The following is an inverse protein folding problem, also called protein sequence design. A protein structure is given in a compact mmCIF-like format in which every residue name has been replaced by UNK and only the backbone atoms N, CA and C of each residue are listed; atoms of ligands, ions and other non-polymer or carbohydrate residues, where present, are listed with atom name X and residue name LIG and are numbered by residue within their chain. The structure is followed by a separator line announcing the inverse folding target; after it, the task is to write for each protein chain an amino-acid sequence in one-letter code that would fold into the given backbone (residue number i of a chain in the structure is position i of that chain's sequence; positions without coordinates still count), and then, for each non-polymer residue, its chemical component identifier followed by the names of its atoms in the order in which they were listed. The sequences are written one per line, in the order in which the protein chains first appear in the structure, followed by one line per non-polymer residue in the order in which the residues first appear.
data_IF_638539339318
#
_entry.id   IF_638539339318
#
_cell.length_a   1.000
_cell.length_b   1.000
_cell.length_c   1.000
_cell.angle_alpha   90.00
_cell.angle_beta   90.00
_cell.angle_gamma   90.00
#
_symmetry.space_group_name_H-M   'P 1'
#
loop_
_entity.id
_entity.type
_entity.pdbx_description
1 polymer ?
#
# COMPACT_ATOMS: atom_id res chain seq x y z
N UNK A 1 4.84 -13.78 -18.02
CA UNK A 1 6.22 -13.42 -16.81
C UNK A 1 5.92 -14.14 -15.85
N UNK A 2 7.30 -14.73 -15.36
CA UNK A 2 7.33 -15.06 -13.72
C UNK A 2 6.51 -14.10 -12.87
N UNK A 3 5.82 -14.03 -12.10
CA UNK A 3 4.31 -14.09 -10.83
C UNK A 3 5.71 -13.00 -10.24
N UNK A 4 6.79 -13.65 -9.79
CA UNK A 4 7.54 -12.37 -9.16
C UNK A 4 8.01 -11.61 -9.67
N UNK A 5 8.43 -11.65 -10.90
CA UNK A 5 9.01 -10.24 -11.59
C UNK A 5 7.92 -9.27 -11.94
N UNK A 6 6.68 -9.82 -12.61
CA UNK A 6 5.38 -9.38 -12.25
C UNK A 6 5.35 -8.25 -11.00
N UNK A 7 5.32 -9.25 -9.53
CA UNK A 7 4.65 -8.30 -8.65
C UNK A 7 6.21 -7.32 -8.02
N UNK A 8 7.10 -7.02 -8.65
CA UNK A 8 8.40 -6.34 -8.57
C UNK A 8 7.80 -4.98 -9.11
N UNK A 9 7.87 -5.18 -10.60
CA UNK A 9 7.40 -4.16 -11.45
C UNK A 9 6.37 -3.85 -11.55
N UNK A 10 4.76 -3.98 -10.88
CA UNK A 10 3.66 -3.70 -10.85
C UNK A 10 3.67 -3.15 -9.10
N UNK A 11 4.74 -3.13 -8.25
CA UNK A 11 4.85 -2.84 -7.21
C UNK A 11 5.59 -1.03 -7.54
N UNK A 12 6.64 -1.02 -8.03
CA UNK A 12 7.11 -0.19 -8.57
C UNK A 12 6.26 1.04 -9.33
N UNK A 13 5.07 0.59 -10.08
CA UNK A 13 4.13 1.31 -10.55
C UNK A 13 3.23 2.01 -9.59
N UNK A 14 2.83 1.07 -8.76
CA UNK A 14 1.66 1.30 -7.46
C UNK A 14 2.23 2.55 -6.83
N UNK A 15 3.88 2.27 -6.67
CA UNK A 15 4.83 3.25 -5.48
C UNK A 15 4.47 4.77 -6.16
N UNK A 16 5.07 4.96 -7.63
CA UNK A 16 4.90 5.96 -8.47
C UNK A 16 3.60 6.90 -8.24
N UNK A 17 2.34 5.75 -8.83
CA UNK A 17 1.26 6.25 -8.83
C UNK A 17 0.57 6.87 -7.30
N UNK A 18 0.83 6.17 -6.26
CA UNK A 18 0.67 6.50 -5.03
C UNK A 18 1.61 8.24 -4.38
N UNK A 19 3.09 7.99 -5.02
CA UNK A 19 3.05 9.28 -4.43
C UNK A 19 2.67 10.57 -5.62
N UNK A 20 2.47 10.33 -6.74
CA UNK A 20 1.79 11.43 -7.71
C UNK A 20 0.89 11.89 -6.71
N UNK A 21 -0.34 10.87 -6.05
CA UNK A 21 -1.62 11.16 -5.75
C UNK A 21 -1.86 11.75 -4.68
N UNK A 22 -0.70 11.33 -3.40
CA UNK A 22 -0.56 11.64 -2.45
C UNK A 22 0.48 13.17 -2.02
N UNK A 23 1.16 13.37 -3.15
CA UNK A 23 1.95 14.19 -2.53
C UNK A 23 3.60 13.80 -2.49
N UNK A 24 3.76 12.83 -1.31
CA UNK A 24 5.13 12.29 -0.64
C UNK A 24 5.52 11.64 -1.87
N UNK A 25 7.04 11.80 -1.36
CA UNK A 25 7.74 11.43 -2.07
C UNK A 25 8.33 9.88 -1.87
N UNK A 26 8.66 9.26 -3.22
CA UNK A 26 8.73 7.70 -3.02
C UNK A 26 10.14 8.13 -2.59
N UNK A 27 10.79 6.78 -0.92
CA UNK A 27 11.57 7.04 -0.53
C UNK A 27 12.72 6.25 -1.15
N UNK A 28 14.51 6.97 -1.15
CA UNK A 28 15.24 6.41 -1.85
C UNK A 28 16.04 4.96 -1.21
N UNK A 29 15.53 5.01 0.03
CA UNK A 29 16.11 3.89 1.38
C UNK A 29 15.49 3.10 1.08
N UNK A 30 16.41 1.76 2.16
CA UNK A 30 15.36 0.41 2.30
C UNK A 30 14.76 0.80 3.73
N UNK A 31 13.31 0.99 3.49
CA UNK A 31 12.45 1.40 5.04
C UNK A 31 11.35 1.54 4.11
N UNK A 32 10.39 1.95 4.43
CA UNK A 32 8.68 2.57 3.85
C UNK A 32 8.97 3.14 2.91
N UNK A 33 7.90 2.71 2.11
CA UNK A 33 7.97 3.28 0.62
C UNK A 33 7.77 4.86 0.03
N UNK A 34 7.13 5.28 0.66
CA UNK A 34 6.69 6.98 0.90
C UNK A 34 7.01 7.61 2.34
N UNK A 35 8.08 8.40 2.04
CA UNK A 35 8.46 9.18 3.01
C UNK A 35 8.66 10.93 3.30
N UNK A 36 7.87 11.76 3.55
CA UNK A 36 8.40 12.82 3.68
C UNK A 36 8.69 12.95 5.49
N UNK A 37 8.76 14.89 5.50
CA UNK A 37 8.99 15.55 6.85
C UNK A 37 8.49 14.83 7.88
N UNK A 38 6.67 14.48 7.68
CA UNK A 38 5.73 14.23 8.51
C UNK A 38 5.47 12.95 8.60
N UNK A 39 4.81 12.53 7.14
CA UNK A 39 4.60 10.97 7.34
C UNK A 39 4.89 10.02 6.42
N UNK A 40 4.94 8.99 7.18
CA UNK A 40 5.35 7.93 6.26
C UNK A 40 4.21 6.88 5.53
N UNK A 41 4.58 6.12 4.45
CA UNK A 41 3.55 5.21 4.30
C UNK A 41 4.58 3.85 3.33
N UNK A 42 4.70 2.95 4.57
CA UNK A 42 4.23 1.46 3.92
C UNK A 42 3.40 0.62 2.81
N UNK A 43 3.79 0.35 1.65
CA UNK A 43 2.58 0.23 0.78
C UNK A 43 2.85 -1.39 0.54
N UNK A 44 1.60 -1.98 1.03
CA UNK A 44 1.60 -3.47 0.37
C UNK A 44 0.14 -3.63 -0.68
N UNK A 45 0.44 -4.21 -2.26
CA UNK A 45 -0.12 -4.55 -3.35
C UNK A 45 -0.70 -5.95 -3.08
N UNK A 46 -1.95 -5.96 -3.77
CA UNK A 46 -2.34 -7.07 -4.11
C UNK A 46 -3.26 -7.00 -5.57
N UNK A 47 -3.11 -7.92 -6.08
CA UNK A 47 -4.48 -8.58 -7.04
C UNK A 47 -5.24 -9.13 -6.69
N UNK A 48 -6.44 -7.93 -6.96
CA UNK A 48 -8.02 -8.28 -6.02
C UNK A 48 -8.38 -9.76 -6.62
N UNK A 49 -7.93 -10.63 -7.13
CA UNK A 49 -8.37 -11.97 -7.69
C UNK A 49 -7.87 -12.73 -7.20
N UNK A 50 -6.40 -12.78 -6.43
CA UNK A 50 -5.69 -13.41 -5.25
C UNK A 50 -6.18 -13.35 -3.65
N UNK A 51 -5.60 -13.94 -2.76
CA UNK A 51 -5.76 -13.97 -1.33
C UNK A 51 -6.43 -12.62 -0.84
N UNK A 52 -7.37 -12.59 -0.25
CA UNK A 52 -7.49 -11.51 0.70
C UNK A 52 -6.82 -11.02 1.49
N UNK A 53 -5.44 -11.47 1.64
CA UNK A 53 -4.64 -11.78 2.90
C UNK A 53 -3.63 -11.47 2.38
N UNK A 54 -3.17 -9.93 3.42
CA UNK A 54 -1.98 -9.35 2.81
C UNK A 54 -0.76 -9.79 4.25
N UNK A 55 0.06 -10.26 3.81
CA UNK A 55 1.31 -10.62 4.38
C UNK A 55 1.92 -9.45 4.93
N UNK A 56 2.09 -9.08 6.42
CA UNK A 56 3.06 -7.81 6.50
C UNK A 56 3.98 -8.59 8.12
N UNK A 57 5.38 -8.02 7.23
CA UNK A 57 6.50 -9.17 8.35
C UNK A 57 6.59 -8.63 9.24
N UNK A 58 6.73 -8.77 10.39
CA UNK A 58 6.27 -8.55 12.13
C UNK A 58 7.66 -7.14 12.57
N UNK A 59 9.50 -7.80 11.76
CA UNK A 59 10.11 -7.03 11.83
C UNK A 59 9.71 -5.01 11.61
N UNK A 60 8.93 -5.06 10.47
CA UNK A 60 8.76 -3.59 9.73
C UNK A 60 7.87 -3.31 10.69
N UNK A 61 6.63 -3.59 11.09
CA UNK A 61 5.79 -3.34 12.31
C UNK A 61 7.02 -2.82 13.56
N UNK A 62 7.61 -3.50 13.83
CA UNK A 62 8.70 -2.91 14.76
C UNK A 62 9.57 -1.83 14.74
N UNK A 63 10.61 -1.65 13.72
CA UNK A 63 11.39 -1.26 13.19
C UNK A 63 11.54 0.22 12.75
N UNK A 64 10.08 0.25 11.73
CA UNK A 64 10.13 1.52 11.27
C UNK A 64 9.66 3.08 12.60
N UNK A 65 8.91 2.33 13.22
CA UNK A 65 8.50 3.34 14.14
C UNK A 65 9.57 4.23 15.22
N UNK A 66 10.97 3.06 14.98
CA UNK A 66 12.15 3.39 15.93
C UNK A 66 13.02 4.34 14.89
N UNK A 67 12.90 3.93 13.64
CA UNK A 67 13.21 4.71 12.66
C UNK A 67 13.02 6.38 12.24
N UNK A 68 11.93 6.17 12.31
CA UNK A 68 11.16 7.43 12.44
C UNK A 68 9.88 8.00 13.49
N UNK A 69 10.41 8.18 14.52
CA UNK A 69 9.87 8.48 15.65
C UNK A 69 8.95 9.83 15.42
N UNK A 70 9.74 10.26 14.78
CA UNK A 70 9.03 12.31 14.58
C UNK A 70 7.83 12.12 13.37
N UNK A 71 7.43 11.16 12.56
CA UNK A 71 6.50 10.61 11.69
C UNK A 71 5.36 9.75 12.11
N UNK A 72 4.10 10.31 11.22
CA UNK A 72 2.61 9.54 11.45
C UNK A 72 3.05 8.77 10.50
N UNK A 73 2.93 7.22 10.64
CA UNK A 73 2.92 6.14 9.91
C UNK A 73 1.85 5.76 9.13
N UNK A 74 1.82 5.22 8.09
CA UNK A 74 -0.06 4.28 8.17
C UNK A 74 1.08 2.71 7.13
N UNK A 75 0.12 2.05 6.71
CA UNK A 75 0.34 1.00 5.97
C UNK A 75 -1.00 1.51 4.74
N UNK A 76 0.12 1.67 3.31
CA UNK A 76 -0.74 1.30 2.24
C UNK A 76 -1.43 -0.13 1.72
N UNK A 77 -2.37 -0.38 1.98
CA UNK A 77 -3.23 -1.70 1.81
C UNK A 77 -3.61 -1.23 -0.06
N UNK A 78 -2.84 -1.51 -0.80
CA UNK A 78 -3.12 -1.56 -2.28
C UNK A 78 -4.01 -2.38 -2.93
N UNK A 79 -5.29 -2.56 -3.22
CA UNK A 79 -6.16 -3.70 -4.08
C UNK A 79 -6.14 -2.98 -5.39
N UNK A 80 -5.59 -3.58 -6.40
CA UNK A 80 -6.06 -3.54 -7.98
C UNK A 80 -6.21 -4.78 -9.08
N UNK A 81 -6.61 -4.29 -10.10
CA UNK A 81 -7.20 -4.92 -10.87
C UNK A 81 -6.42 -5.15 -12.39
N UNK A 82 -6.55 -6.03 -13.41
CA UNK A 82 -5.79 -6.09 -14.66
C UNK A 82 -7.13 -6.69 -15.57
N UNK A 83 -6.72 -5.94 -16.74
CA UNK A 83 -7.53 -6.00 -18.22
C UNK A 83 -7.35 -7.18 -18.23
N UNK A 84 -5.88 -8.25 -18.22
CA UNK A 84 -5.52 -9.57 -18.53
C UNK A 84 -5.00 -10.41 -17.21
N UNK A 85 -5.28 -11.34 -17.32
CA UNK A 85 -4.23 -12.49 -16.32
C UNK A 85 -2.66 -12.23 -16.33
N UNK A 86 -1.83 -12.22 -15.24
CA UNK A 86 -0.48 -12.30 -15.33
C UNK A 86 0.13 -12.86 -16.68
N UNK A 87 -0.16 -13.91 -16.02
CA UNK A 87 0.35 -14.78 -17.63
C UNK A 87 0.04 -14.45 -19.09
N UNK A 88 -0.52 -13.37 -19.22
CA UNK A 88 -0.46 -12.76 -20.99
C UNK A 88 -0.18 -11.41 -20.63
N UNK A 89 0.70 -11.18 -19.79
CA UNK A 89 1.44 -9.56 -20.03
C UNK A 89 3.03 -10.31 -19.74
N UNK A 90 3.59 -9.84 -21.16
CA UNK A 90 4.82 -9.80 -21.75
C UNK A 90 6.22 -9.12 -21.15
N UNK A 91 7.30 -10.16 -20.53
CA UNK A 91 7.90 -9.55 -19.87
C UNK A 91 8.41 -8.20 -20.20
N UNK A 92 8.74 -8.01 -21.46
CA UNK A 92 9.49 -6.46 -21.72
C UNK A 92 8.21 -5.60 -21.71
N UNK A 93 6.87 -5.50 -21.21
CA UNK A 93 6.19 -4.65 -21.32
C UNK A 93 6.73 -3.11 -20.11
N UNK A 94 7.01 -2.56 -20.48
CA UNK A 94 7.93 -1.40 -20.10
C UNK A 94 6.63 -0.82 -19.01
N UNK A 95 5.30 -0.50 -19.90
CA UNK A 95 4.48 0.29 -18.97
C UNK A 95 3.33 -0.49 -19.06
N UNK A 96 3.28 -1.17 -17.58
CA UNK A 96 2.32 -2.34 -16.62
C UNK A 96 1.23 -0.80 -16.52
N UNK A 97 1.12 0.34 -16.22
CA UNK A 97 0.10 0.71 -16.00
C UNK A 97 -1.51 0.67 -17.00
N UNK A 98 -0.91 0.52 -18.30
CA UNK A 98 -2.12 0.57 -19.38
C UNK A 98 -3.27 -0.87 -19.06
N UNK A 99 -2.25 -2.09 -18.24
CA UNK A 99 -2.73 -3.33 -18.03
C UNK A 99 -3.86 -2.77 -16.85
N UNK A 100 -3.35 -2.25 -15.94
CA UNK A 100 -4.19 -1.82 -14.80
C UNK A 100 -5.60 -0.90 -14.97
N UNK A 101 -6.47 -1.82 -14.57
CA UNK A 101 -7.79 -0.93 -14.60
C UNK A 101 -8.63 -0.57 -13.81
N UNK A 102 -8.16 -1.02 -12.21
CA UNK A 102 -8.70 -0.05 -11.23
C UNK A 102 -7.60 -0.07 -10.12
N UNK A 103 -7.71 0.89 -9.26
CA UNK A 103 -7.08 0.71 -8.09
C UNK A 103 -7.51 1.07 -6.76
N UNK A 104 -7.35 0.77 -5.48
CA UNK A 104 -7.43 1.95 -4.62
C UNK A 104 -6.54 1.06 -3.58
N UNK A 105 -6.39 2.26 -2.46
CA UNK A 105 -6.09 2.41 -1.58
C UNK A 105 -6.11 2.33 -0.42
N UNK A 106 -6.19 1.81 1.02
CA UNK A 106 -6.24 2.42 2.26
C UNK A 106 -5.52 1.86 3.25
N UNK A 107 -5.74 3.19 3.90
CA UNK A 107 -4.51 3.69 4.38
C UNK A 107 -4.78 3.82 5.97
N UNK A 108 -3.89 2.71 7.02
CA UNK A 108 -4.36 2.03 8.03
C UNK A 108 -3.28 2.84 8.84
N UNK A 109 -3.47 3.58 10.32
CA UNK A 109 -2.60 4.10 11.00
C UNK A 109 -1.90 3.31 11.06
N UNK A 110 -0.31 3.10 11.42
CA UNK A 110 1.02 1.92 11.95
C UNK A 110 0.38 1.24 12.69
N UNK A 111 -0.39 1.34 13.90
CA UNK A 111 -0.73 0.69 15.43
C UNK A 111 -1.51 -0.41 15.17
N UNK A 112 -2.73 -0.07 13.67
CA UNK A 112 -3.66 -0.87 13.78
C UNK A 112 -3.13 -2.38 13.49
N UNK A 113 -2.03 -2.59 12.71
CA UNK A 113 -1.53 -3.62 12.35
C UNK A 113 -1.40 -4.60 13.59
N UNK A 114 -1.31 -4.29 14.68
CA UNK A 114 -0.37 -4.62 16.26
C UNK A 114 -1.74 -5.61 16.77
N UNK A 115 -2.97 -5.39 16.42
CA UNK A 115 -3.97 -6.24 17.06
C UNK A 115 -4.48 -7.56 16.30
N UNK A 116 -3.41 -7.41 15.11
CA UNK A 116 -3.07 -9.16 14.24
C UNK A 116 -2.36 -10.21 14.90
N UNK A 117 -2.84 -11.57 15.12
CA UNK A 117 -1.72 -12.27 16.03
C UNK A 117 -0.46 -12.62 15.02
N UNK A 118 0.24 -12.65 15.82
CA UNK A 118 1.60 -12.98 14.77
C UNK A 118 2.16 -14.62 14.52
N UNK A 119 2.04 -14.51 12.91
CA UNK A 119 2.24 -16.49 13.19
C UNK A 119 4.07 -16.38 12.26
N UNK A 120 4.27 -17.79 12.91
CA UNK A 120 5.58 -17.80 12.56
C UNK A 120 5.90 -18.78 11.45
N UNK A 121 5.61 -18.98 10.51
CA UNK A 121 6.00 -19.98 9.24
C UNK A 121 7.53 -19.88 9.32
N UNK A 122 8.13 -20.92 8.30
CA UNK A 122 9.48 -20.70 8.26
C UNK A 122 10.44 -19.73 6.97
N UNK A 123 9.17 -18.98 6.67
CA UNK A 123 9.80 -17.79 5.90
C UNK A 123 9.90 -16.74 6.90
N UNK A 124 9.20 -16.20 8.40
CA UNK A 124 9.62 -15.92 8.78
C UNK A 124 8.33 -14.96 9.96
N UNK A 125 8.19 -14.32 11.10
CA UNK A 125 7.21 -13.98 11.61
C UNK A 125 6.38 -12.66 10.70
N UNK A 126 5.05 -13.25 10.46
CA UNK A 126 4.16 -12.40 9.66
C UNK A 126 2.75 -12.32 10.58
N UNK A 127 2.15 -10.83 9.92
CA UNK A 127 0.41 -10.73 10.35
C UNK A 127 0.08 -11.06 9.20
N UNK A 128 -1.15 -11.70 9.29
CA UNK A 128 -1.82 -11.55 7.90
C UNK A 128 -3.22 -10.91 8.16
N UNK A 129 -3.45 -9.71 7.01
CA UNK A 129 -4.32 -8.66 7.25
C UNK A 129 -5.62 -8.84 6.31
N UNK A 130 -6.58 -9.43 6.51
CA UNK A 130 -7.74 -9.28 5.79
C UNK A 130 -8.39 -7.95 5.12
N UNK A 131 -8.85 -7.66 4.17
CA UNK A 131 -9.72 -6.94 3.75
C UNK A 131 -11.33 -6.68 4.72
N UNK A 132 -11.71 -7.46 4.76
CA UNK A 132 -12.86 -7.97 5.52
C UNK A 132 -12.67 -7.39 7.22
N UNK A 133 -11.50 -7.28 7.43
CA UNK A 133 -11.14 -6.62 9.08
C UNK A 133 -10.63 -5.15 8.83
N UNK A 134 -11.03 -4.29 7.83
CA UNK A 134 -10.83 -2.93 7.77
C UNK A 134 -12.03 -2.53 8.64
N UNK A 135 -11.40 -1.40 8.92
CA UNK A 135 -12.73 0.08 9.93
C UNK A 135 -13.87 0.27 8.14
N UNK A 136 -15.08 -0.14 9.05
CA UNK A 136 -15.80 0.83 8.37
C UNK A 136 -15.33 1.85 7.23
N UNK A 137 -15.70 1.83 6.01
CA UNK A 137 -15.70 3.12 4.93
C UNK A 137 -16.17 4.09 5.91
N UNK A 138 -17.03 4.49 6.10
CA UNK A 138 -17.41 5.68 7.08
C UNK A 138 -16.65 6.45 7.83
N UNK A 139 -15.86 5.97 8.80
CA UNK A 139 -14.40 6.02 9.04
C UNK A 139 -12.66 6.66 8.53
N UNK A 140 -13.35 6.43 6.90
CA UNK A 140 -12.22 7.19 5.65
C UNK A 140 -13.25 8.35 5.26
N UNK A 141 -12.16 9.11 4.44
CA UNK A 141 -12.54 9.91 3.54
C UNK A 141 -11.98 9.38 1.97
N UNK A 142 -12.74 9.64 1.37
CA UNK A 142 -12.34 9.11 0.02
C UNK A 142 -12.31 9.79 -1.15
N UNK A 143 -11.03 9.78 -1.46
CA UNK A 143 -10.42 10.92 -2.66
C UNK A 143 -10.75 10.08 -3.86
N UNK A 144 -11.28 10.02 -5.16
CA UNK A 144 -10.93 9.86 -6.62
C UNK A 144 -10.09 10.57 -7.11
N UNK A 145 -9.33 9.96 -7.68
CA UNK A 145 -7.95 10.50 -8.14
C UNK A 145 -7.87 9.95 -9.60
N UNK A 146 -7.15 10.76 -11.00
CA UNK A 146 -6.46 9.92 -12.00
C UNK A 146 -5.93 8.67 -11.75
N UNK A 147 -6.58 7.51 -11.96
CA UNK A 147 -5.69 6.02 -11.64
C UNK A 147 -6.25 5.11 -11.00
N UNK A 148 -6.99 5.63 -9.81
CA UNK A 148 -7.75 5.01 -8.65
C UNK A 148 -8.43 5.73 -7.71
N UNK A 149 -8.76 5.33 -6.87
CA UNK A 149 -9.17 5.56 -5.42
C UNK A 149 -8.06 5.72 -3.67
N UNK A 150 -8.41 6.56 -3.08
CA UNK A 150 -7.94 6.52 -1.73
C UNK A 150 -8.96 7.00 -0.73
N UNK A 151 -8.45 6.03 0.21
CA UNK A 151 -9.08 6.12 2.04
C UNK A 151 -8.29 6.21 2.44
N UNK A 152 -8.74 7.72 3.24
CA UNK A 152 -7.81 8.26 4.05
C UNK A 152 -8.70 8.56 5.23
N UNK A 153 -7.83 8.03 6.53
CA UNK A 153 -8.85 7.87 8.30
C UNK A 153 -9.20 8.84 8.12
N UNK A 154 -10.40 9.79 8.42
CA UNK A 154 -10.46 10.73 8.82
C UNK A 154 -10.26 11.05 10.04
N UNK A 155 -10.08 12.49 10.30
CA UNK A 155 -9.08 13.52 11.14
C UNK A 155 -7.43 13.34 11.25
N UNK A 156 -7.08 12.58 10.16
CA UNK A 156 -5.77 12.34 10.48
C UNK A 156 -4.82 13.24 9.69
N UNK A 157 -3.09 13.43 9.79
CA UNK A 157 -2.81 14.02 8.79
C UNK A 157 -2.47 14.01 7.73
N UNK A 158 -2.61 13.01 7.37
CA UNK A 158 -2.68 12.11 5.99
C UNK A 158 -4.16 12.61 4.86
N UNK A 159 -5.01 12.78 5.48
CA UNK A 159 -5.80 13.56 5.14
C UNK A 159 -5.94 14.98 5.52
N UNK A 160 -5.68 15.74 6.02
CA UNK A 160 -5.50 17.00 5.60
C UNK A 160 -4.30 17.03 4.97
N UNK A 161 -3.16 16.62 4.23
CA UNK A 161 -2.44 16.45 3.92
C UNK A 161 -2.85 16.43 2.31
N UNK A 162 -3.74 15.68 1.73
CA UNK A 162 -4.01 15.02 0.51
C UNK A 162 -5.04 15.62 0.37
N UNK A 163 -6.29 16.27 0.98
CA UNK A 163 -7.34 16.85 0.36
C UNK A 163 -7.48 18.09 -0.56
N UNK A 164 -6.67 18.88 0.07
CA UNK A 164 -6.06 19.97 -0.59
C UNK A 164 -5.66 20.03 -1.91
N UNK A 165 -5.35 18.77 -2.45
CA UNK A 165 -4.44 18.29 -3.82
C UNK A 165 -5.71 18.36 -4.93
N UNK A 166 -7.00 17.86 -4.02
CA UNK A 166 -8.12 17.59 -5.23
C UNK A 166 -9.61 19.01 -4.66
#
# INVERSE_FOLDING_TARGET
MNYRAFTTLVEICHRGWVSTATGIPVSSRNGVDLLDHEVGIELKGRLRTYSEHIAVHNYQVNQFPREHPDRELYWGFLFYELSKPVERIWLYERDLNKFITDREVWFLPWNWIRQFRVHRPETGPYRYVSKKRFPPEKKFERVDCSGGRLYLPRDSLLEQKIIPLF
#
